data_IF_885184470378
#
_entry.id   IF_885184470378
#
_cell.length_a   1.000
_cell.length_b   1.000
_cell.length_c   1.000
_cell.angle_alpha   90.00
_cell.angle_beta   90.00
_cell.angle_gamma   90.00
#
_symmetry.space_group_name_H-M   'P 1'
#
loop_
_entity.id
_entity.type
_entity.pdbx_description
1 polymer ?
#
# COMPACT_ATOMS: atom_id res chain seq x y z
N UNK A 1 -11.85 -13.49 -6.46
CA UNK A 1 -10.27 -12.80 -6.48
C UNK A 1 -10.12 -12.13 -7.06
N UNK A 2 -10.27 -10.98 -6.06
CA UNK A 2 -9.76 -9.60 -7.12
C UNK A 2 -8.32 -9.10 -6.58
N UNK A 3 -7.72 -9.37 -8.06
CA UNK A 3 -6.26 -8.53 -7.87
C UNK A 3 -6.14 -7.34 -8.07
N UNK A 4 -5.72 -6.52 -7.38
CA UNK A 4 -5.89 -4.99 -6.96
C UNK A 4 -4.59 -4.82 -8.06
N UNK A 5 -5.36 -3.98 -8.78
CA UNK A 5 -4.74 -3.25 -10.07
C UNK A 5 -3.94 -1.90 -10.02
N UNK A 6 -3.22 -1.60 -9.83
CA UNK A 6 -2.46 -0.17 -9.97
C UNK A 6 -3.25 0.59 -10.60
N UNK A 7 -4.29 2.01 -10.31
CA UNK A 7 -5.58 2.66 -11.21
C UNK A 7 -4.40 3.65 -11.83
N UNK A 8 -2.97 3.84 -11.62
CA UNK A 8 -2.52 4.67 -12.45
C UNK A 8 -1.73 3.59 -13.77
N UNK A 9 -1.03 2.67 -13.61
CA UNK A 9 -0.26 1.91 -14.30
C UNK A 9 -1.39 0.39 -14.98
N UNK A 10 -2.11 -0.17 -14.51
CA UNK A 10 -3.41 -0.92 -14.76
C UNK A 10 -2.53 -2.59 -14.79
N UNK A 11 -1.62 -2.28 -13.80
CA UNK A 11 -0.77 -3.47 -13.69
C UNK A 11 -1.19 -4.13 -12.79
N UNK A 12 -0.39 -5.60 -12.34
CA UNK A 12 -0.34 -6.00 -10.56
C UNK A 12 0.31 -5.47 -9.51
N UNK A 13 -0.31 -5.25 -8.59
CA UNK A 13 0.45 -4.67 -7.49
C UNK A 13 0.84 -6.08 -6.46
N UNK A 14 2.69 -5.73 -6.50
CA UNK A 14 2.60 -6.58 -6.02
C UNK A 14 2.60 -6.47 -3.78
N UNK A 15 1.98 -7.08 -3.19
CA UNK A 15 1.93 -7.35 -2.20
C UNK A 15 3.09 -7.64 -0.89
N UNK A 16 3.26 -6.94 -0.17
CA UNK A 16 4.54 -6.99 0.66
C UNK A 16 3.79 -6.70 2.07
N UNK A 17 4.52 -7.78 2.80
CA UNK A 17 4.57 -7.31 4.33
C UNK A 17 5.58 -6.60 5.35
N UNK A 18 5.14 -5.34 5.64
CA UNK A 18 6.28 -5.04 6.75
C UNK A 18 5.93 -4.45 7.66
N UNK A 19 6.99 -4.94 8.95
CA UNK A 19 6.29 -4.58 10.02
C UNK A 19 4.49 -5.00 10.41
N UNK A 20 4.13 -6.37 9.88
CA UNK A 20 3.12 -7.08 10.25
C UNK A 20 2.09 -6.15 9.34
N UNK A 21 1.83 -5.21 8.79
CA UNK A 21 1.20 -4.58 8.02
C UNK A 21 1.13 -5.06 6.19
N UNK A 22 0.06 -5.49 5.68
CA UNK A 22 0.38 -5.72 4.27
C UNK A 22 0.13 -5.23 3.46
N UNK A 23 0.90 -4.29 2.70
CA UNK A 23 1.43 -3.22 1.93
C UNK A 23 1.22 -3.83 0.18
N UNK A 24 0.01 -3.32 -0.36
CA UNK A 24 0.71 -3.35 -1.87
C UNK A 24 1.55 -2.16 -3.07
N UNK A 25 1.86 -2.64 -3.16
CA UNK A 25 3.02 -1.79 -4.34
C UNK A 25 3.75 -2.21 -5.17
N UNK A 26 2.87 -0.97 -6.40
CA UNK A 26 3.22 -1.29 -7.59
C UNK A 26 4.39 -0.89 -8.46
N UNK A 27 5.16 -2.41 -8.79
CA UNK A 27 6.42 -2.26 -9.72
C UNK A 27 6.73 -1.06 -10.25
N UNK A 28 5.58 -0.51 -10.50
CA UNK A 28 6.04 0.19 -12.20
C UNK A 28 6.35 1.83 -12.10
N UNK A 29 5.02 2.27 -11.12
CA UNK A 29 4.94 3.34 -10.47
C UNK A 29 5.72 3.71 -9.44
N UNK A 30 5.90 2.97 -8.72
CA UNK A 30 5.90 2.89 -7.17
C UNK A 30 4.98 2.91 -6.11
N UNK A 31 3.84 2.94 -6.88
CA UNK A 31 2.52 3.58 -5.89
C UNK A 31 2.53 2.62 -5.00
N UNK A 32 2.28 3.34 -3.79
CA UNK A 32 1.78 2.57 -2.35
C UNK A 32 0.31 2.79 -2.36
N UNK A 33 -0.56 1.42 -1.87
CA UNK A 33 -1.68 0.89 -1.64
C UNK A 33 -1.67 0.56 -0.13
N UNK A 34 -2.12 1.42 0.96
CA UNK A 34 -2.36 0.78 1.81
C UNK A 34 -3.88 0.88 2.31
N UNK A 35 -4.34 0.13 3.86
CA UNK A 35 -5.75 0.87 3.94
C UNK A 35 -5.74 2.18 4.92
N UNK A 36 -6.63 2.12 5.29
CA UNK A 36 -6.79 3.58 6.26
C UNK A 36 -6.63 3.40 8.01
N UNK A 37 -6.54 1.94 7.98
CA UNK A 37 -6.31 1.35 9.33
C UNK A 37 -5.22 0.99 9.45
N UNK A 38 -4.14 1.02 8.56
CA UNK A 38 -2.94 0.58 8.98
C UNK A 38 -2.04 1.98 8.71
N UNK A 39 -2.57 3.14 7.85
CA UNK A 39 -2.31 4.23 8.24
C UNK A 39 -2.00 4.70 9.49
N UNK A 40 -3.00 4.85 10.21
CA UNK A 40 -2.74 5.53 11.38
C UNK A 40 -2.07 4.78 12.39
N UNK A 41 -1.43 3.13 12.35
CA UNK A 41 -0.50 2.66 12.82
C UNK A 41 1.07 3.38 12.52
N UNK A 42 1.14 3.63 11.11
CA UNK A 42 2.22 3.88 11.02
C UNK A 42 2.26 5.46 11.27
N UNK A 43 1.25 6.12 11.07
CA UNK A 43 1.52 8.06 11.05
C UNK A 43 1.68 8.34 12.27
N UNK A 44 0.97 7.52 13.69
CA UNK A 44 1.01 8.09 14.94
C UNK A 44 2.08 8.67 15.77
N UNK A 45 2.47 9.72 15.04
CA UNK A 45 3.62 10.47 15.67
C UNK A 45 4.00 12.02 14.78
N UNK A 46 3.00 12.88 13.75
CA UNK A 46 3.45 14.10 13.72
C UNK A 46 2.29 14.91 13.71
N UNK A 47 1.66 15.35 14.77
CA UNK A 47 1.43 16.97 14.57
C UNK A 47 2.23 17.61 15.12
N UNK A 48 3.18 18.02 14.35
CA UNK A 48 3.99 19.58 15.01
C UNK A 48 3.80 20.81 13.92
#
# INVERSE_FOLDING_TARGET
>A
MVALKCPRCNIDMKKIIKDKVEIDVCKKCRGMWLDDSEIEKLIGGSKR
#
